data_IF_974297747615
#
_entry.id   IF_974297747615
#
_cell.length_a   1.000
_cell.length_b   1.000
_cell.length_c   1.000
_cell.angle_alpha   90.00
_cell.angle_beta   90.00
_cell.angle_gamma   90.00
#
_symmetry.space_group_name_H-M   'P 1'
#
loop_
_entity.id
_entity.type
_entity.pdbx_description
1 polymer ?
#
# COMPACT_ATOMS: atom_id res chain seq x y z
N UNK A 1 13.80 -42.44 2.36
CA UNK A 1 13.34 -41.66 3.62
C UNK A 1 13.83 -39.62 3.62
N UNK A 2 15.10 -39.66 3.03
CA UNK A 2 15.97 -38.49 2.30
C UNK A 2 14.98 -37.05 1.48
N UNK A 3 14.10 -37.68 0.48
CA UNK A 3 13.67 -37.08 -0.76
C UNK A 3 12.21 -36.86 0.16
N UNK A 4 11.48 -37.37 0.94
CA UNK A 4 10.64 -37.17 1.55
C UNK A 4 10.42 -35.93 2.41
N UNK A 5 11.33 -35.76 3.25
CA UNK A 5 11.67 -34.51 3.93
C UNK A 5 12.01 -32.80 3.77
N UNK A 6 12.99 -33.47 2.48
CA UNK A 6 12.68 -32.11 1.59
C UNK A 6 11.39 -31.33 0.86
N UNK A 7 10.55 -32.44 0.58
CA UNK A 7 9.34 -31.87 -0.11
C UNK A 7 8.79 -31.08 0.97
N UNK A 8 8.72 -31.67 2.38
CA UNK A 8 8.04 -31.02 3.48
C UNK A 8 8.12 -29.14 3.74
N UNK A 9 9.82 -29.06 3.47
CA UNK A 9 10.70 -28.45 3.76
C UNK A 9 9.95 -26.85 2.42
N UNK A 10 9.66 -27.21 1.23
CA UNK A 10 9.38 -26.57 0.43
C UNK A 10 8.00 -26.15 0.70
N UNK A 11 6.87 -26.52 1.33
CA UNK A 11 5.26 -26.86 1.27
C UNK A 11 4.82 -25.11 2.30
N UNK A 12 5.97 -25.25 2.98
CA UNK A 12 6.24 -24.03 4.54
C UNK A 12 6.63 -22.71 4.02
N UNK A 13 7.03 -22.38 2.99
CA UNK A 13 6.87 -21.15 2.46
C UNK A 13 5.74 -20.67 1.70
N UNK A 14 4.68 -21.00 1.65
CA UNK A 14 3.34 -20.46 0.78
C UNK A 14 2.51 -19.76 1.64
N UNK A 15 3.02 -19.86 3.08
CA UNK A 15 1.58 -19.12 3.91
C UNK A 15 1.96 -17.83 3.94
N UNK A 16 3.08 -17.28 3.62
CA UNK A 16 3.45 -15.99 4.30
C UNK A 16 2.95 -15.15 3.44
N UNK A 17 1.41 -15.05 2.78
CA UNK A 17 0.96 -14.05 1.71
C UNK A 17 -0.12 -13.55 2.88
N UNK A 18 0.49 -12.07 3.51
CA UNK A 18 -0.88 -11.14 4.19
C UNK A 18 -1.85 -11.44 3.28
N UNK A 19 -3.13 -12.02 3.91
CA UNK A 19 -4.27 -11.92 3.29
C UNK A 19 -4.62 -10.28 3.65
N UNK A 20 -4.86 -9.60 2.53
CA UNK A 20 -5.37 -7.89 2.42
C UNK A 20 -7.20 -8.02 3.37
N UNK A 21 -7.46 -8.69 3.13
CA UNK A 21 -9.26 -8.64 3.56
C UNK A 21 -9.07 -9.26 5.76
N UNK A 22 -7.75 -9.41 6.05
CA UNK A 22 -7.52 -9.49 7.41
C UNK A 22 -6.67 -8.10 7.48
N UNK A 23 -6.15 -7.89 6.96
CA UNK A 23 -6.04 -6.68 7.40
C UNK A 23 -6.70 -5.07 7.63
N UNK A 24 -7.48 -5.18 6.51
CA UNK A 24 -8.94 -4.48 6.61
C UNK A 24 -9.81 -5.05 8.15
N UNK A 25 -10.35 -5.77 7.90
CA UNK A 25 -11.14 -6.22 8.87
C UNK A 25 -9.92 -5.62 10.34
N UNK A 26 -8.78 -6.01 10.57
CA UNK A 26 -7.63 -5.74 11.61
C UNK A 26 -7.94 -4.14 12.06
N UNK A 27 -8.19 -3.55 10.87
CA UNK A 27 -8.27 -1.70 10.69
C UNK A 27 -9.77 -1.30 11.51
N UNK A 28 -10.80 -2.07 11.09
CA UNK A 28 -12.09 -1.98 11.17
C UNK A 28 -12.01 -2.71 12.37
N UNK A 29 -11.23 -3.21 13.05
CA UNK A 29 -12.03 -3.55 15.07
C UNK A 29 -11.15 -2.60 15.45
N UNK A 30 -9.93 -2.34 15.13
CA UNK A 30 -9.69 -0.98 15.57
C UNK A 30 -10.12 0.28 15.73
N UNK A 31 -10.52 0.71 15.12
CA UNK A 31 -11.71 1.69 14.59
C UNK A 31 -12.76 1.55 15.79
N UNK A 32 -13.29 0.61 15.89
CA UNK A 32 -14.64 0.24 17.00
C UNK A 32 -13.81 0.33 18.19
N UNK A 33 -12.83 -0.14 18.05
CA UNK A 33 -12.36 -0.16 19.66
C UNK A 33 -12.42 1.65 19.94
N UNK A 34 -11.46 2.40 18.99
CA UNK A 34 -11.29 3.51 19.00
C UNK A 34 -12.42 4.46 19.55
N UNK A 35 -13.49 4.21 19.14
CA UNK A 35 -14.78 4.79 18.91
C UNK A 35 -15.52 4.40 20.03
N UNK A 36 -15.11 3.05 20.72
CA UNK A 36 -15.92 2.72 22.05
C UNK A 36 -15.10 3.41 23.09
N UNK A 37 -13.71 3.38 23.39
CA UNK A 37 -13.04 3.64 24.40
C UNK A 37 -12.29 4.86 24.35
N UNK A 38 -12.29 5.71 23.44
CA UNK A 38 -11.75 6.68 23.45
C UNK A 38 -12.61 7.85 24.29
N UNK A 39 -11.91 8.85 25.11
CA UNK A 39 -12.90 9.52 25.92
C UNK A 39 -13.67 10.79 24.87
N UNK A 40 -13.50 11.23 23.65
CA UNK A 40 -13.55 11.84 23.02
C UNK A 40 -13.36 11.50 21.72
N UNK A 41 -13.86 10.65 20.79
CA UNK A 41 -13.38 10.24 19.52
C UNK A 41 -14.51 10.71 18.24
N UNK A 42 -12.95 11.11 17.24
CA UNK A 42 -13.79 12.03 16.48
C UNK A 42 -14.28 11.30 15.73
N UNK A 43 -15.27 11.62 15.05
CA UNK A 43 -16.25 11.27 13.29
C UNK A 43 -15.30 10.61 12.59
N UNK A 44 -16.08 9.47 12.08
CA UNK A 44 -14.95 8.54 10.99
C UNK A 44 -15.50 9.24 9.66
N UNK A 45 -15.28 9.80 8.92
CA UNK A 45 -16.08 10.98 8.10
C UNK A 45 -15.08 11.74 6.76
N UNK A 46 -15.52 11.78 5.75
CA UNK A 46 -14.95 12.09 4.67
C UNK A 46 -14.04 13.25 5.04
N UNK A 47 -13.66 14.32 6.56
CA UNK A 47 -12.52 14.98 6.85
C UNK A 47 -11.31 13.87 7.18
N UNK A 48 -11.63 12.70 8.10
CA UNK A 48 -11.05 11.98 8.34
C UNK A 48 -10.56 10.86 6.93
N UNK A 49 -11.02 10.88 5.84
CA UNK A 49 -10.61 10.05 4.94
C UNK A 49 -9.68 11.26 3.69
N UNK A 50 -10.18 12.36 3.98
CA UNK A 50 -8.78 12.87 3.18
C UNK A 50 -7.74 13.27 4.10
N UNK A 51 -7.83 13.50 5.65
CA UNK A 51 -6.69 13.86 6.13
C UNK A 51 -5.93 12.21 6.05
N UNK A 52 -6.24 11.36 6.36
CA UNK A 52 -5.41 9.87 6.14
C UNK A 52 -4.97 9.65 4.79
N UNK A 53 -5.61 9.72 3.63
CA UNK A 53 -5.83 9.65 2.53
C UNK A 53 -4.14 10.25 1.74
N UNK A 54 -4.37 11.81 2.23
CA UNK A 54 -3.29 12.94 2.55
C UNK A 54 -1.91 12.70 2.57
N UNK A 55 -2.03 11.86 3.77
CA UNK A 55 -0.64 11.87 4.93
C UNK A 55 -0.15 10.60 4.48
N UNK A 56 -1.17 9.31 4.10
CA UNK A 56 -0.61 8.02 3.75
C UNK A 56 0.15 8.17 2.59
N UNK A 57 -0.01 9.51 1.60
CA UNK A 57 0.31 9.21 0.51
C UNK A 57 1.97 10.25 0.65
N UNK A 58 1.96 10.97 0.97
CA UNK A 58 2.78 12.34 1.72
C UNK A 58 4.03 11.29 1.99
N UNK A 59 3.37 10.48 3.02
CA UNK A 59 4.53 9.98 3.69
C UNK A 59 5.50 8.80 2.55
N UNK A 60 4.70 8.27 1.97
CA UNK A 60 5.02 7.33 1.16
C UNK A 60 5.74 7.78 -0.46
N UNK A 61 5.32 9.06 -0.82
CA UNK A 61 5.91 9.64 -1.91
C UNK A 61 5.88 11.25 -1.68
N UNK A 62 6.67 11.32 -1.07
CA UNK A 62 6.80 12.54 -0.60
C UNK A 62 7.13 13.77 -1.73
N UNK A 63 8.37 13.12 -1.92
CA UNK A 63 9.03 13.53 -3.47
C UNK A 63 8.27 13.64 -4.88
N UNK A 64 7.02 12.90 -4.79
CA UNK A 64 5.82 12.45 -5.80
C UNK A 64 6.92 12.52 -7.08
N UNK A 65 7.32 11.27 -6.83
CA UNK A 65 8.13 10.68 -8.08
C UNK A 65 8.37 9.23 -8.22
N UNK A 66 7.35 8.50 -7.19
CA UNK A 66 6.97 6.90 -7.42
C UNK A 66 5.94 6.69 -7.90
N UNK A 67 4.96 7.52 -8.06
CA UNK A 67 3.67 6.98 -8.96
C UNK A 67 3.92 8.32 -9.91
N UNK A 68 3.22 7.83 -11.50
CA UNK A 68 2.99 8.58 -12.37
C UNK A 68 1.75 9.23 -12.04
N UNK A 69 1.22 10.32 -12.48
CA UNK A 69 0.03 11.46 -12.97
C UNK A 69 -1.35 10.40 -12.83
N UNK A 70 -1.28 9.77 -13.98
CA UNK A 70 -2.42 8.54 -14.00
C UNK A 70 -2.42 7.64 -12.52
N UNK A 71 -1.78 6.95 -12.28
CA UNK A 71 -1.62 5.80 -11.06
C UNK A 71 -2.29 6.85 -9.64
N UNK A 72 -1.43 8.41 -9.77
CA UNK A 72 -1.70 8.92 -8.60
C UNK A 72 -3.46 9.51 -8.44
N UNK A 73 -3.96 9.64 -10.10
CA UNK A 73 -5.32 9.53 -10.08
C UNK A 73 -6.16 8.69 -9.84
N UNK A 74 -6.27 7.87 -10.41
CA UNK A 74 -6.59 6.16 -9.65
C UNK A 74 -6.79 6.26 -8.50
N UNK A 75 -5.78 6.55 -7.53
CA UNK A 75 -5.48 6.60 -5.98
C UNK A 75 -6.66 7.20 -5.70
N UNK A 76 -6.74 8.94 -6.13
CA UNK A 76 -7.25 9.54 -5.60
C UNK A 76 -8.98 9.58 -5.46
N UNK A 77 -9.43 8.86 -6.39
CA UNK A 77 -11.08 8.09 -6.61
C UNK A 77 -11.19 7.77 -4.87
N UNK A 78 -10.26 6.88 -4.32
CA UNK A 78 -10.65 6.34 -2.84
C UNK A 78 -10.59 7.99 -1.96
N UNK A 79 -9.86 8.63 -2.35
CA UNK A 79 -9.98 10.24 -1.64
C UNK A 79 -10.97 10.29 0.03
N UNK A 80 -12.06 10.08 -0.78
CA UNK A 80 -13.54 10.51 0.22
C UNK A 80 -13.70 9.06 0.68
N UNK A 81 -13.44 8.25 0.20
CA UNK A 81 -13.82 6.86 0.52
C UNK A 81 -13.64 5.73 1.57
N UNK A 82 -12.48 6.71 2.25
CA UNK A 82 -11.73 5.70 3.54
C UNK A 82 -12.68 5.28 4.90
N UNK A 83 -13.05 6.45 4.91
CA UNK A 83 -14.26 6.29 6.33
C UNK A 83 -15.35 4.93 6.17
N UNK A 84 -15.54 5.17 5.03
CA UNK A 84 -16.69 4.38 4.29
C UNK A 84 -15.88 2.84 3.91
N UNK A 85 -14.71 2.69 4.14
CA UNK A 85 -14.26 1.62 3.54
C UNK A 85 -14.31 0.98 4.95
N UNK A 86 -13.71 1.66 6.14
CA UNK A 86 -13.13 1.04 7.52
C UNK A 86 -14.81 0.40 8.19
N UNK A 87 -15.16 1.74 7.51
CA UNK A 87 -16.98 1.19 8.37
C UNK A 87 -17.39 0.12 7.61
N UNK A 88 -17.09 -0.30 6.51
CA UNK A 88 -17.44 -1.57 6.20
C UNK A 88 -16.77 -2.71 5.97
N UNK A 89 -15.68 -2.26 6.17
CA UNK A 89 -14.70 -3.51 6.38
C UNK A 89 -14.16 -4.18 4.55
N UNK A 90 -14.05 -2.69 3.90
CA UNK A 90 -13.94 -3.01 2.27
C UNK A 90 -12.12 -2.54 1.87
N UNK A 91 -11.40 -3.82 1.26
CA UNK A 91 -10.14 -3.57 1.31
C UNK A 91 -9.87 -3.03 -0.33
N UNK A 92 -10.56 -2.03 -0.64
CA UNK A 92 -10.41 -2.05 -2.07
C UNK A 92 -9.49 -0.92 -2.57
N UNK A 93 -9.40 0.23 -1.52
CA UNK A 93 -7.89 0.95 -1.22
C UNK A 93 -6.48 0.38 -1.23
N UNK A 94 -6.73 -0.52 -0.50
CA UNK A 94 -5.38 -1.44 -0.13
C UNK A 94 -5.02 -2.00 -1.54
N UNK A 95 -6.31 -2.71 -1.89
CA UNK A 95 -5.95 -3.55 -2.77
C UNK A 95 -5.52 -3.11 -4.14
N UNK A 96 -5.78 -1.83 -4.64
CA UNK A 96 -5.27 -0.79 -5.99
C UNK A 96 -4.22 -0.17 -5.53
N UNK A 97 -3.76 0.29 -4.08
CA UNK A 97 -2.58 0.93 -3.53
C UNK A 97 -1.58 -0.11 -3.45
N UNK A 98 -2.14 -1.16 -3.33
CA UNK A 98 -0.65 -2.14 -3.55
C UNK A 98 -0.27 -2.55 -5.51
N UNK A 99 -1.21 -2.93 -5.75
CA UNK A 99 -1.23 -3.20 -7.23
C UNK A 99 -0.46 -2.14 -7.67
N UNK A 100 -0.91 -0.70 -7.39
CA UNK A 100 0.17 0.45 -8.13
C UNK A 100 1.46 0.74 -7.26
N UNK A 101 1.78 0.95 -5.98
CA UNK A 101 2.85 0.33 -5.68
C UNK A 101 3.71 -0.65 -6.28
N UNK A 102 3.36 -1.95 -6.13
CA UNK A 102 4.26 -2.93 -7.14
C UNK A 102 4.75 -2.43 -8.55
N UNK A 103 3.87 -2.41 -9.55
CA UNK A 103 4.09 -1.12 -10.95
C UNK A 103 4.73 -0.47 -10.64
N UNK A 104 5.31 0.78 -9.79
CA UNK A 104 5.84 1.81 -9.60
C UNK A 104 7.43 1.13 -9.02
N UNK A 105 7.25 0.13 -8.19
CA UNK A 105 8.88 -0.33 -8.08
C UNK A 105 9.50 -1.13 -9.00
N UNK A 106 8.33 -1.92 -9.93
CA UNK A 106 9.48 -2.67 -11.00
C UNK A 106 9.36 -1.98 -12.23
N UNK A 107 8.68 -0.32 -12.37
CA UNK A 107 9.19 0.87 -13.19
C UNK A 107 10.56 1.97 -12.67
N UNK A 108 10.96 1.50 -11.31
CA UNK A 108 11.74 2.21 -10.40
C UNK A 108 12.90 1.36 -10.98
N UNK A 109 12.69 -0.47 -10.20
CA UNK A 109 13.90 -0.64 -11.01
C UNK A 109 14.39 -0.96 -12.23
N UNK A 110 13.93 -0.98 -13.11
CA UNK A 110 14.00 -0.91 -14.60
C UNK A 110 14.76 0.27 -14.78
N UNK A 111 14.16 1.34 -14.27
CA UNK A 111 15.24 2.52 -14.34
C UNK A 111 16.49 2.77 -13.65
N UNK A 112 16.68 2.13 -12.47
CA UNK A 112 17.81 2.07 -12.24
C UNK A 112 18.77 0.87 -13.06
N UNK A 113 18.43 -0.11 -13.16
CA UNK A 113 19.23 -0.87 -14.13
C UNK A 113 19.68 -0.82 -15.54
N UNK A 114 18.41 0.46 -16.46
CA UNK A 114 18.96 1.55 -17.45
C UNK A 114 20.18 2.34 -16.59
N UNK A 115 20.30 3.06 -16.40
CA UNK A 115 21.09 3.76 -15.16
C UNK A 115 22.50 3.49 -14.90
N UNK A 116 22.62 2.51 -14.69
CA UNK A 116 23.78 1.42 -14.31
C UNK A 116 24.55 1.26 -15.57
N UNK A 117 23.68 1.02 -16.45
CA UNK A 117 24.64 0.39 -17.51
C UNK A 117 24.89 1.28 -18.60
N UNK A 118 24.04 2.31 -18.67
CA UNK A 118 24.86 3.78 -19.34
C UNK A 118 25.61 4.58 -18.86
N UNK A 119 27.15 4.73 -19.53
CA UNK A 119 28.55 5.75 -19.09
C UNK A 119 28.11 6.98 -19.42
N UNK A 120 27.31 7.60 -18.61
CA UNK A 120 27.03 9.26 -18.28
C UNK A 120 28.10 9.79 -18.48
N UNK A 121 28.78 10.64 -19.53
CA UNK A 121 29.91 11.51 -19.86
C UNK A 121 28.95 12.74 -18.82
N UNK A 122 30.23 12.94 -17.88
CA UNK A 122 29.67 14.43 -17.15
C UNK A 122 30.59 15.81 -17.58
N UNK A 123 31.39 15.22 -18.49
CA UNK A 123 31.93 15.99 -19.28
C UNK A 123 31.69 17.60 -20.30
N UNK A 124 30.22 17.45 -20.30
CA UNK A 124 29.72 18.19 -21.35
C UNK A 124 29.44 19.18 -20.81
N UNK A 125 29.59 20.88 -21.15
CA UNK A 125 29.75 22.14 -20.63
C UNK A 125 28.65 22.61 -21.62
#
# INVERSE_FOLDING_TARGET
>A
MKKLSLVLLLTTFSLLGQNDAKTCETLSKINALIQREHYQPKPVDDSLSVFVFDNFLDVLDSNRNLFTKIEYQKLCEHRLQLDNYILENNCSFMSDFVAAYKLALVRKKKILEKIQKENFDYNTN
#
